data_IF_756108434170
#
_entry.id   IF_756108434170
#
_cell.length_a   1.000
_cell.length_b   1.000
_cell.length_c   1.000
_cell.angle_alpha   90.00
_cell.angle_beta   90.00
_cell.angle_gamma   90.00
#
_symmetry.space_group_name_H-M   'P 1'
#
loop_
_entity.id
_entity.type
_entity.pdbx_description
1 polymer ?
#
# COMPACT_ATOMS: atom_id res chain seq x y z
N UNK A 1 4.87 -52.65 34.15
CA UNK A 1 4.15 -52.51 33.02
C UNK A 1 3.84 -51.44 32.37
N UNK A 2 2.81 -51.12 33.26
CA UNK A 2 1.87 -49.95 32.25
C UNK A 2 2.76 -48.56 32.79
N UNK A 3 3.34 -48.61 33.98
CA UNK A 3 3.88 -47.02 34.53
C UNK A 3 5.00 -46.93 34.15
N UNK A 4 5.96 -48.34 33.68
CA UNK A 4 7.58 -48.48 33.14
C UNK A 4 7.01 -48.02 31.61
N UNK A 5 6.18 -48.10 31.21
CA UNK A 5 5.73 -47.83 29.26
C UNK A 5 5.57 -46.59 29.37
N UNK A 6 4.94 -45.77 30.51
CA UNK A 6 4.59 -44.62 30.47
C UNK A 6 6.01 -43.59 30.78
N UNK A 7 6.81 -44.19 31.35
CA UNK A 7 8.32 -43.51 31.66
C UNK A 7 9.15 -43.55 30.68
N UNK A 8 9.21 -44.57 30.24
CA UNK A 8 9.72 -44.85 27.94
C UNK A 8 8.74 -43.96 27.33
N UNK A 9 8.07 -43.69 27.23
CA UNK A 9 7.57 -42.84 26.46
C UNK A 9 8.39 -41.40 26.86
N UNK A 10 7.68 -40.81 27.88
CA UNK A 10 8.53 -39.06 27.81
C UNK A 10 9.70 -39.46 28.36
N UNK A 11 10.79 -40.22 28.46
CA UNK A 11 12.12 -40.17 27.79
C UNK A 11 12.35 -39.97 26.41
N UNK A 12 11.51 -40.91 25.75
CA UNK A 12 11.42 -40.65 24.40
C UNK A 12 11.24 -39.35 23.61
N UNK A 13 10.37 -38.95 24.72
CA UNK A 13 9.56 -37.60 24.15
C UNK A 13 10.81 -36.42 24.36
N UNK A 14 11.57 -36.45 26.08
CA UNK A 14 12.47 -35.94 26.23
C UNK A 14 14.02 -35.63 25.46
N UNK A 15 14.26 -36.79 24.75
CA UNK A 15 14.78 -36.83 23.90
C UNK A 15 14.84 -36.29 22.58
N UNK A 16 13.25 -36.84 21.86
CA UNK A 16 13.30 -36.06 21.14
C UNK A 16 12.97 -34.56 20.99
N UNK A 17 12.44 -33.97 22.24
CA UNK A 17 12.77 -32.25 22.22
C UNK A 17 14.23 -31.93 22.28
N UNK A 18 14.97 -32.41 22.77
CA UNK A 18 16.66 -32.15 22.88
C UNK A 18 17.47 -31.98 21.79
N UNK A 19 16.98 -33.36 20.28
CA UNK A 19 17.59 -33.04 19.57
C UNK A 19 16.90 -32.45 18.37
N UNK A 20 15.91 -31.74 18.74
CA UNK A 20 14.71 -31.00 17.97
C UNK A 20 15.48 -29.43 18.27
N UNK A 21 15.95 -29.39 19.57
CA UNK A 21 16.13 -27.93 19.98
C UNK A 21 17.72 -28.11 19.61
N UNK A 22 18.41 -28.81 19.63
CA UNK A 22 19.74 -28.91 18.78
C UNK A 22 20.16 -29.01 17.71
N UNK A 23 19.14 -29.19 16.76
CA UNK A 23 18.79 -29.13 15.64
C UNK A 23 18.21 -28.03 15.10
N UNK A 24 17.35 -27.08 16.27
CA UNK A 24 17.44 -25.91 15.92
C UNK A 24 18.29 -24.75 16.14
N UNK A 25 19.24 -25.07 16.99
CA UNK A 25 20.43 -24.38 17.35
C UNK A 25 21.60 -24.60 16.47
N UNK A 26 21.57 -25.24 16.21
CA UNK A 26 22.58 -25.78 14.77
C UNK A 26 22.16 -25.17 13.45
N UNK A 27 20.87 -25.09 12.90
CA UNK A 27 20.56 -24.10 11.99
C UNK A 27 20.84 -22.50 12.07
N UNK A 28 19.96 -22.08 13.13
CA UNK A 28 20.39 -20.93 13.64
C UNK A 28 22.03 -20.37 13.73
N UNK A 29 22.54 -21.70 13.91
CA UNK A 29 24.37 -21.23 13.77
C UNK A 29 24.79 -21.32 12.23
N UNK A 30 23.80 -22.00 11.75
CA UNK A 30 24.28 -21.95 9.95
C UNK A 30 24.03 -20.45 9.05
N UNK A 31 22.61 -20.52 9.97
CA UNK A 31 22.68 -18.97 9.54
C UNK A 31 22.91 -17.42 10.05
N UNK A 32 23.05 -17.82 11.06
CA UNK A 32 24.49 -16.42 11.62
C UNK A 32 25.45 -16.73 10.55
N UNK A 33 26.12 -17.88 10.30
CA UNK A 33 27.41 -17.60 9.83
C UNK A 33 27.05 -17.39 8.36
N UNK A 34 25.74 -17.61 7.60
CA UNK A 34 25.45 -17.25 5.95
C UNK A 34 25.30 -15.69 6.24
N UNK A 35 24.58 -14.91 7.09
CA UNK A 35 24.26 -13.62 7.24
C UNK A 35 26.14 -13.26 7.41
N UNK A 36 26.99 -13.90 8.19
CA UNK A 36 27.88 -12.90 8.33
C UNK A 36 28.70 -12.93 7.36
N UNK A 37 29.12 -13.76 6.27
CA UNK A 37 29.93 -14.16 5.13
C UNK A 37 28.94 -13.08 4.09
N UNK A 38 27.54 -12.68 4.00
CA UNK A 38 26.87 -11.50 3.50
C UNK A 38 27.40 -10.31 3.63
N UNK A 39 27.48 -10.41 4.94
CA UNK A 39 27.69 -9.30 5.44
C UNK A 39 28.85 -8.53 5.01
N UNK A 40 30.49 -9.38 5.10
CA UNK A 40 31.25 -9.04 4.99
C UNK A 40 31.47 -9.19 3.09
N UNK A 41 30.49 -9.84 2.52
CA UNK A 41 30.19 -9.31 0.90
C UNK A 41 30.07 -7.57 1.08
N UNK A 42 28.66 -7.23 1.52
CA UNK A 42 28.10 -6.51 1.16
C UNK A 42 29.36 -5.34 1.87
N UNK A 43 29.96 -5.47 3.06
CA UNK A 43 30.71 -4.43 3.23
C UNK A 43 31.81 -3.87 2.02
N UNK A 44 32.83 -5.18 1.65
CA UNK A 44 33.59 -5.20 0.36
C UNK A 44 33.07 -4.40 -1.33
N UNK A 45 31.25 -4.37 -1.27
CA UNK A 45 31.07 -4.35 -1.86
C UNK A 45 30.83 -2.40 -2.17
N UNK A 46 30.56 -2.14 -0.43
CA UNK A 46 30.11 -0.45 -0.20
C UNK A 46 31.63 -0.01 -0.60
N UNK A 47 32.64 -0.73 -0.13
CA UNK A 47 34.05 0.13 -0.13
C UNK A 47 34.84 0.01 -1.60
N UNK A 48 33.96 -1.02 -2.44
CA UNK A 48 33.85 -0.77 -4.36
C UNK A 48 33.41 0.05 -4.41
N UNK A 49 32.17 0.29 -4.13
CA UNK A 49 31.09 1.84 -5.00
C UNK A 49 31.90 3.08 -4.33
N UNK A 50 32.02 3.39 -2.88
CA UNK A 50 33.14 4.41 -2.38
C UNK A 50 33.88 4.70 -3.43
N UNK A 51 35.08 3.99 -3.83
CA UNK A 51 36.42 3.99 -4.44
C UNK A 51 35.45 4.47 -5.63
N UNK A 52 34.77 4.02 -6.62
CA UNK A 52 34.12 4.16 -7.99
C UNK A 52 33.77 5.92 -7.67
N UNK A 53 32.87 6.26 -6.46
CA UNK A 53 32.54 7.16 -6.47
C UNK A 53 33.49 8.75 -6.51
N UNK A 54 34.73 7.75 -5.43
CA UNK A 54 35.84 9.03 -5.58
C UNK A 54 36.26 9.09 -6.62
N UNK A 55 36.61 8.56 -7.45
CA UNK A 55 36.86 8.76 -9.25
C UNK A 55 36.47 9.28 -9.51
N UNK A 56 34.45 9.16 -9.88
CA UNK A 56 33.59 9.91 -10.40
C UNK A 56 33.61 11.46 -9.90
N UNK A 57 33.96 11.83 -8.53
CA UNK A 57 33.78 12.91 -8.07
C UNK A 57 35.74 13.47 -8.99
N UNK A 58 36.81 13.24 -8.43
CA UNK A 58 37.36 13.41 -9.26
C UNK A 58 37.75 13.54 -10.62
N UNK A 59 36.99 12.81 -11.82
CA UNK A 59 36.91 13.09 -13.39
C UNK A 59 35.96 13.81 -13.13
N UNK A 60 34.65 14.57 -12.67
CA UNK A 60 34.00 15.59 -12.91
C UNK A 60 34.52 16.62 -12.27
N UNK A 61 34.95 16.75 -10.94
CA UNK A 61 36.29 18.24 -10.40
C UNK A 61 36.94 18.40 -11.74
N UNK A 62 37.53 17.77 -12.45
CA UNK A 62 38.92 17.93 -13.34
C UNK A 62 38.37 18.59 -14.54
N UNK A 63 37.05 17.61 -15.53
CA UNK A 63 36.63 18.50 -16.37
C UNK A 63 35.55 19.94 -15.91
N UNK A 64 35.36 19.57 -14.57
CA UNK A 64 34.77 21.38 -14.50
C UNK A 64 35.81 21.97 -14.49
N UNK A 65 37.44 21.96 -14.43
CA UNK A 65 38.46 23.12 -14.48
C UNK A 65 38.68 22.96 -15.84
N UNK A 66 38.30 22.36 -16.71
CA UNK A 66 38.99 22.63 -18.03
C UNK A 66 38.20 23.32 -19.13
N UNK A 67 38.11 23.31 -20.35
CA UNK A 67 37.81 24.26 -21.51
C UNK A 67 36.52 23.71 -22.04
N UNK A 68 36.52 22.37 -21.74
CA UNK A 68 34.77 21.89 -21.86
C UNK A 68 34.11 21.59 -21.11
N UNK A 69 34.24 22.33 -19.78
CA UNK A 69 33.40 22.50 -18.63
C UNK A 69 31.77 23.13 -19.13
N UNK A 70 31.64 23.91 -20.21
CA UNK A 70 30.77 24.27 -20.88
C UNK A 70 29.77 23.28 -21.81
N UNK A 71 30.60 22.54 -22.60
CA UNK A 71 29.99 21.16 -23.50
C UNK A 71 29.27 20.47 -22.43
N UNK A 72 29.83 20.31 -20.99
CA UNK A 72 29.28 18.90 -20.02
C UNK A 72 28.44 19.51 -18.96
N UNK A 73 28.10 21.38 -19.14
CA UNK A 73 27.01 21.72 -18.16
C UNK A 73 25.72 22.34 -19.64
N UNK A 74 26.13 22.47 -20.54
CA UNK A 74 25.33 22.70 -21.74
C UNK A 74 24.26 21.56 -22.27
N UNK A 75 25.02 20.45 -21.98
CA UNK A 75 24.37 18.85 -22.87
C UNK A 75 24.18 17.47 -21.22
N UNK A 76 22.61 17.49 -20.97
CA UNK A 76 22.70 16.88 -19.75
C UNK A 76 22.88 15.41 -20.29
N UNK A 77 23.06 14.46 -21.57
CA UNK A 77 23.49 13.38 -21.81
C UNK A 77 24.55 13.47 -22.05
N UNK A 78 25.90 14.43 -21.50
CA UNK A 78 27.15 14.13 -21.85
C UNK A 78 27.58 13.45 -20.24
N UNK A 79 27.33 14.59 -19.33
CA UNK A 79 27.49 13.62 -17.68
C UNK A 79 26.89 12.57 -17.57
N UNK A 80 25.48 12.35 -18.10
CA UNK A 80 25.18 10.80 -17.90
C UNK A 80 25.96 9.40 -18.87
N UNK A 81 26.38 9.91 -19.89
CA UNK A 81 27.56 9.42 -20.09
C UNK A 81 28.81 8.81 -19.71
N UNK A 82 29.11 10.23 -19.21
CA UNK A 82 30.47 10.01 -18.02
C UNK A 82 30.47 9.39 -16.90
N UNK A 83 28.95 9.38 -16.25
CA UNK A 83 28.53 8.84 -14.88
C UNK A 83 28.59 7.31 -15.03
N UNK A 84 28.19 6.86 -16.60
CA UNK A 84 27.77 5.32 -16.88
C UNK A 84 29.14 4.95 -17.06
N UNK A 85 29.73 5.58 -18.04
CA UNK A 85 31.16 4.86 -18.62
C UNK A 85 32.21 5.09 -16.89
N UNK A 86 31.93 6.09 -16.09
CA UNK A 86 33.29 5.92 -14.44
C UNK A 86 32.38 4.79 -13.68
N UNK A 87 31.11 4.50 -13.77
CA UNK A 87 30.77 3.46 -12.61
C UNK A 87 30.23 2.24 -13.52
N UNK A 88 31.03 1.98 -14.63
CA UNK A 88 30.79 1.06 -16.03
C UNK A 88 29.60 0.19 -15.71
N UNK A 89 28.40 1.23 -15.45
CA UNK A 89 27.28 0.63 -15.76
C UNK A 89 26.88 0.78 -17.26
N UNK A 90 26.46 -0.75 -17.82
CA UNK A 90 26.18 -1.07 -18.78
C UNK A 90 25.07 0.01 -19.17
N UNK A 91 24.66 0.32 -20.18
CA UNK A 91 24.18 1.42 -20.78
C UNK A 91 22.52 0.26 -21.19
N UNK A 92 21.58 0.76 -20.16
CA UNK A 92 20.39 -0.01 -19.67
C UNK A 92 20.22 -0.68 -21.49
N UNK A 93 20.54 -1.83 -21.12
CA UNK A 93 19.79 -2.69 -22.02
C UNK A 93 18.70 -2.62 -21.50
N UNK A 94 17.62 -1.90 -22.63
CA UNK A 94 15.89 -1.64 -22.46
C UNK A 94 15.71 -3.17 -21.97
N UNK A 95 15.96 -3.51 -20.70
CA UNK A 95 14.82 -4.76 -19.98
C UNK A 95 13.82 -4.00 -20.29
N UNK A 96 12.78 -4.46 -21.38
CA UNK A 96 11.19 -4.32 -21.13
C UNK A 96 11.21 -4.74 -20.45
N UNK A 97 10.75 -3.31 -19.41
CA UNK A 97 9.93 -3.19 -18.23
C UNK A 97 8.24 -3.95 -18.61
N UNK A 98 7.95 -5.07 -18.28
CA UNK A 98 6.98 -5.72 -19.18
C UNK A 98 6.00 -5.03 -19.57
N UNK A 99 5.46 -4.23 -20.86
CA UNK A 99 4.82 -3.52 -21.08
C UNK A 99 3.46 -3.94 -21.36
N UNK A 100 2.82 -4.95 -20.86
CA UNK A 100 2.16 -6.03 -20.79
C UNK A 100 1.04 -5.72 -19.50
N UNK A 101 1.92 -4.89 -18.66
CA UNK A 101 1.42 -4.92 -17.06
C UNK A 101 0.50 -2.98 -17.46
N UNK A 102 1.57 -1.94 -18.38
CA UNK A 102 1.10 -0.66 -17.66
C UNK A 102 0.33 -0.57 -18.48
N UNK A 103 -0.40 -1.26 -19.83
CA UNK A 103 -1.34 -1.15 -20.62
C UNK A 103 -2.94 -1.23 -20.06
N UNK A 104 -2.76 -1.78 -19.38
CA UNK A 104 -4.06 -2.09 -18.57
C UNK A 104 -4.37 -1.71 -17.87
N UNK A 105 -3.42 -1.23 -16.91
CA UNK A 105 -4.23 0.06 -15.66
C UNK A 105 -4.54 1.25 -15.76
N UNK A 106 -4.05 1.91 -17.07
CA UNK A 106 -4.65 2.77 -17.69
C UNK A 106 -6.40 3.11 -17.67
N UNK A 107 -6.56 1.79 -18.56
CA UNK A 107 -8.40 1.65 -18.93
C UNK A 107 -9.14 1.67 -17.54
N UNK A 108 -8.49 0.93 -16.57
CA UNK A 108 -9.03 0.08 -15.57
C UNK A 108 -9.89 1.25 -15.06
N UNK A 109 -11.26 1.29 -14.37
CA UNK A 109 -12.10 1.66 -13.36
C UNK A 109 -11.63 2.35 -12.18
N UNK A 110 -11.16 3.46 -11.25
CA UNK A 110 -10.55 3.90 -10.00
C UNK A 110 -10.94 2.49 -9.15
N UNK A 111 -12.29 1.62 -8.88
CA UNK A 111 -12.53 0.84 -8.50
C UNK A 111 -11.60 -0.65 -8.73
N UNK A 112 -11.42 -1.16 -10.16
CA UNK A 112 -10.39 -2.62 -10.66
C UNK A 112 -9.17 -2.12 -10.20
N UNK A 113 -8.71 -0.66 -10.50
CA UNK A 113 -7.37 -0.73 -10.16
C UNK A 113 -7.06 -0.94 -8.68
N UNK A 114 -8.00 -0.57 -7.69
CA UNK A 114 -7.82 -1.05 -6.59
C UNK A 114 -8.36 -2.48 -5.78
N UNK A 115 -9.26 -2.85 -6.70
CA UNK A 115 -9.00 -4.33 -6.59
C UNK A 115 -7.80 -5.22 -7.41
N UNK A 116 -6.90 -4.78 -8.06
CA UNK A 116 -5.95 -5.13 -8.13
C UNK A 116 -4.92 -4.76 -7.17
N UNK A 117 -4.73 -3.99 -6.86
CA UNK A 117 -4.04 -3.40 -5.56
C UNK A 117 -3.96 -4.44 -4.39
N UNK A 118 -5.40 -4.72 -4.10
CA UNK A 118 -5.57 -5.43 -2.86
C UNK A 118 -4.94 -7.22 -3.40
N UNK A 119 -4.87 -7.27 -4.30
CA UNK A 119 -4.35 -8.61 -4.89
C UNK A 119 -2.93 -8.40 -5.14
N UNK A 120 -2.46 -7.16 -5.82
CA UNK A 120 -0.62 -7.54 -5.46
C UNK A 120 -0.01 -7.08 -4.24
N UNK A 121 -0.80 -6.26 -3.51
CA UNK A 121 0.06 -5.58 -2.44
C UNK A 121 -0.93 -6.10 -1.32
N UNK A 122 -1.16 -7.13 -1.17
CA UNK A 122 -2.09 -8.09 0.16
C UNK A 122 -1.44 -7.47 1.78
N UNK A 123 -0.09 -6.90 1.80
CA UNK A 123 0.33 -6.36 3.13
C UNK A 123 -0.14 -4.77 3.02
N UNK A 124 -0.09 -4.16 1.87
CA UNK A 124 -0.43 -2.43 2.04
C UNK A 124 -1.86 -2.28 2.37
N UNK A 125 -2.72 -3.14 1.06
CA UNK A 125 -3.96 -3.24 1.11
C UNK A 125 -4.65 -4.09 1.68
N UNK A 126 -5.67 -4.34 2.38
CA UNK A 126 -6.03 -4.95 3.17
C UNK A 126 -7.56 -4.69 3.38
N UNK A 127 -8.73 -5.18 2.49
CA UNK A 127 -9.91 -4.49 2.60
C UNK A 127 -10.67 -4.54 3.64
N UNK A 128 -10.09 -5.78 4.32
CA UNK A 128 -11.12 -5.82 5.74
C UNK A 128 -10.10 -5.36 7.19
N UNK A 129 -9.22 -5.30 7.06
CA UNK A 129 -8.97 -4.17 8.26
C UNK A 129 -7.20 -3.31 7.47
N UNK A 130 -8.07 -2.49 7.31
CA UNK A 130 -7.18 -1.35 6.43
C UNK A 130 -6.33 -0.93 7.27
N UNK A 131 -5.14 -0.49 6.98
CA UNK A 131 -4.04 0.01 7.73
C UNK A 131 -3.56 1.40 7.23
N UNK A 132 -3.13 2.43 8.30
CA UNK A 132 -2.42 3.76 7.60
C UNK A 132 -1.51 3.40 6.85
N UNK A 133 -1.21 3.60 5.43
CA UNK A 133 -0.64 3.95 4.20
C UNK A 133 0.29 4.94 4.46
N UNK A 134 1.59 4.63 3.86
CA UNK A 134 2.82 5.46 3.97
C UNK A 134 2.55 6.96 3.17
N UNK A 135 2.75 8.04 3.75
CA UNK A 135 2.92 9.52 3.37
C UNK A 135 3.73 9.34 1.99
N UNK A 136 2.63 9.51 0.45
CA UNK A 136 3.37 9.65 -0.44
C UNK A 136 3.30 8.11 -1.28
N UNK A 137 2.57 7.39 -1.07
CA UNK A 137 2.05 5.80 -1.34
C UNK A 137 2.28 5.66 -2.98
N UNK A 138 1.26 7.24 -3.24
CA UNK A 138 1.49 7.09 -4.96
C UNK A 138 2.06 7.17 -5.37
N UNK A 139 3.22 7.51 -4.92
CA UNK A 139 4.98 8.19 -5.89
C UNK A 139 5.13 6.54 -6.21
N UNK A 140 5.40 5.70 -5.10
CA UNK A 140 5.81 4.35 -4.77
C UNK A 140 4.78 3.37 -5.55
N UNK A 141 3.85 4.00 -5.96
CA UNK A 141 2.91 3.16 -6.79
C UNK A 141 2.83 3.46 -8.07
N UNK A 142 2.80 4.32 -8.42
CA UNK A 142 3.69 5.27 -9.68
C UNK A 142 5.17 4.99 -10.15
N UNK A 143 5.93 4.30 -9.71
CA UNK A 143 7.59 3.80 -10.08
C UNK A 143 6.81 2.40 -10.00
N UNK A 144 6.35 1.44 -9.57
CA UNK A 144 5.59 0.09 -9.57
C UNK A 144 5.01 -0.43 -10.49
N UNK A 145 4.12 0.62 -10.78
CA UNK A 145 2.64 0.43 -11.81
C UNK A 145 2.81 1.52 -12.84
N UNK A 146 3.25 2.31 -12.84
CA UNK A 146 3.38 3.45 -14.17
C UNK A 146 2.09 4.18 -13.89
N UNK A 147 1.86 4.71 -15.25
CA UNK A 147 0.44 5.25 -15.60
C UNK A 147 0.15 6.83 -15.01
N UNK A 148 -1.40 7.45 -15.13
CA UNK A 148 -1.28 8.48 -14.57
C UNK A 148 -1.42 8.70 -13.49
N UNK A 149 -0.89 9.28 -12.39
CA UNK A 149 -0.72 9.77 -11.20
C UNK A 149 -2.50 10.86 -10.77
N UNK A 150 -3.03 11.11 -11.66
CA UNK A 150 -4.06 11.86 -11.30
C UNK A 150 -4.99 10.29 -11.34
N UNK A 151 -5.48 9.20 -12.79
CA UNK A 151 -5.70 8.34 -11.79
C UNK A 151 -5.88 7.50 -10.77
N UNK A 152 -4.36 7.11 -10.58
CA UNK A 152 -3.89 6.32 -8.70
C UNK A 152 -4.39 6.97 -7.75
N UNK A 153 -4.25 8.83 -7.53
CA UNK A 153 -4.97 9.55 -6.74
C UNK A 153 -6.39 9.27 -6.30
N UNK A 154 -7.34 9.03 -7.66
CA UNK A 154 -8.94 8.90 -7.74
C UNK A 154 -9.12 7.47 -7.17
N UNK A 155 -8.04 6.31 -7.17
CA UNK A 155 -8.31 5.01 -7.00
C UNK A 155 -8.43 4.65 -5.51
N UNK A 156 -6.80 5.82 -4.99
CA UNK A 156 -6.69 5.59 -3.29
C UNK A 156 -7.71 6.33 -2.69
N UNK A 157 -8.00 7.66 -3.32
CA UNK A 157 -9.53 8.12 -2.58
C UNK A 157 -10.22 7.55 -2.54
N UNK A 158 -10.91 6.68 -3.25
CA UNK A 158 -11.70 5.48 -3.04
C UNK A 158 -11.26 4.48 -1.68
N UNK A 159 -10.47 4.19 -1.12
CA UNK A 159 -9.50 3.27 -0.08
C UNK A 159 -9.46 3.89 1.24
N UNK A 160 -8.90 5.53 0.97
CA UNK A 160 -8.51 6.35 2.15
C UNK A 160 -9.92 7.19 3.07
N UNK A 161 -10.65 6.91 1.86
CA UNK A 161 -11.57 7.82 2.32
C UNK A 161 -12.93 7.55 3.30
N UNK A 162 -12.98 5.91 3.38
CA UNK A 162 -13.88 4.78 3.81
C UNK A 162 -13.37 5.42 5.36
N UNK A 163 -15.02 5.17 5.55
CA UNK A 163 -15.07 5.03 7.18
C UNK A 163 -14.33 4.26 8.19
N UNK A 164 -13.97 2.77 7.31
CA UNK A 164 -12.91 1.44 7.71
C UNK A 164 -11.77 2.25 7.91
N UNK A 165 -11.20 2.82 7.21
CA UNK A 165 -9.83 3.63 6.94
C UNK A 165 -9.53 4.72 8.50
N UNK A 166 -10.72 5.52 8.49
CA UNK A 166 -9.88 6.60 9.14
C UNK A 166 -10.32 6.23 10.64
N UNK A 167 -11.00 4.45 10.73
CA UNK A 167 -10.76 4.49 12.51
C UNK A 167 -9.25 4.02 12.68
N UNK A 168 -8.85 3.17 12.01
CA UNK A 168 -7.78 3.27 12.17
C UNK A 168 -6.68 4.00 11.94
N UNK A 169 -6.74 5.61 11.69
CA UNK A 169 -5.92 6.29 11.97
C UNK A 169 -6.06 6.17 13.43
N UNK A 170 -5.20 6.16 14.38
CA UNK A 170 -4.74 6.38 15.11
C UNK A 170 -3.89 7.40 15.86
N UNK A 171 -3.28 7.78 16.78
CA UNK A 171 -1.74 9.01 17.16
C UNK A 171 -1.28 7.08 17.63
N UNK A 172 0.74 7.33 17.04
CA UNK A 172 1.58 5.89 16.74
C UNK A 172 1.31 5.01 16.12
N UNK A 173 -0.29 5.04 15.69
CA UNK A 173 -0.42 4.10 14.69
C UNK A 173 0.83 3.64 13.54
N UNK A 174 1.60 2.53 12.92
CA UNK A 174 2.21 2.21 11.68
C UNK A 174 1.71 2.52 10.85
N UNK A 175 2.86 3.08 10.20
CA UNK A 175 2.40 3.35 8.71
C UNK A 175 3.21 2.12 7.82
N UNK A 176 2.30 1.65 6.97
CA UNK A 176 3.26 0.63 5.82
C UNK A 176 3.28 1.32 4.13
N UNK A 177 4.12 0.74 4.27
CA UNK A 177 4.30 0.95 2.37
C UNK A 177 4.21 -0.03 1.35
N UNK A 178 4.36 -0.10 0.47
CA UNK A 178 3.62 -1.51 -0.44
C UNK A 178 4.35 -2.94 -0.38
N UNK A 179 5.46 -2.79 0.57
CA UNK A 179 5.78 -4.61 1.07
C UNK A 179 5.68 -4.58 2.22
N UNK A 180 4.75 -3.70 3.33
CA UNK A 180 4.20 -4.20 4.17
C UNK A 180 5.32 -3.15 5.38
N UNK A 181 6.26 -3.22 4.92
CA UNK A 181 7.33 -2.46 5.97
C UNK A 181 6.95 -0.89 6.81
N UNK A 182 7.44 -0.84 7.90
CA UNK A 182 7.44 0.32 8.68
C UNK A 182 7.41 1.66 7.64
N UNK A 183 7.10 2.75 7.45
CA UNK A 183 7.19 3.97 6.90
C UNK A 183 6.76 4.72 7.57
N UNK A 184 6.74 4.86 8.61
CA UNK A 184 6.06 6.26 9.72
C UNK A 184 5.33 6.20 10.67
N UNK A 185 5.07 6.89 11.59
CA UNK A 185 3.78 7.19 12.25
C UNK A 185 2.68 7.63 12.37
N UNK A 186 1.90 7.66 12.79
CA UNK A 186 0.50 8.77 12.40
C UNK A 186 0.23 9.36 13.37
N UNK A 187 0.23 10.87 12.82
CA UNK A 187 0.64 11.88 14.36
C UNK A 187 -0.64 12.50 14.69
N UNK A 188 -0.80 12.80 15.98
CA UNK A 188 -1.85 12.68 16.92
C UNK A 188 -2.87 14.35 16.07
N UNK A 189 -2.46 14.74 15.61
CA UNK A 189 -2.85 16.02 14.71
C UNK A 189 -3.96 14.91 13.51
N UNK A 190 -3.14 14.18 12.76
CA UNK A 190 -3.89 13.50 11.51
C UNK A 190 -4.76 12.33 12.30
N UNK A 191 -4.40 11.46 13.41
CA UNK A 191 -5.95 11.09 14.06
C UNK A 191 -7.17 12.18 14.49
N UNK A 192 -6.64 13.22 15.14
CA UNK A 192 -7.90 14.07 15.55
C UNK A 192 -8.64 14.55 13.96
N UNK A 193 -8.13 14.98 13.32
CA UNK A 193 -8.55 15.19 11.41
C UNK A 193 -9.46 14.05 11.59
N UNK A 194 -8.95 12.59 11.39
CA UNK A 194 -9.43 11.27 10.80
C UNK A 194 -11.04 11.24 11.48
N UNK A 195 -10.78 11.76 13.16
CA UNK A 195 -12.06 11.41 14.34
C UNK A 195 -13.43 12.57 13.77
N UNK A 196 -12.87 13.83 13.42
CA UNK A 196 -12.99 14.67 13.24
C UNK A 196 -14.84 14.38 11.74
N UNK A 197 -13.47 14.11 10.65
CA UNK A 197 -14.09 13.47 9.55
C UNK A 197 -15.07 12.00 9.42
N UNK A 198 -14.78 11.74 10.60
CA UNK A 198 -15.93 10.31 11.02
C UNK A 198 -16.66 11.10 11.35
N UNK A 199 -17.16 11.73 12.69
CA UNK A 199 -18.16 12.30 13.15
C UNK A 199 -19.19 12.85 11.89
N UNK A 200 -18.27 13.70 11.13
CA UNK A 200 -19.16 14.44 9.95
C UNK A 200 -19.46 13.45 8.97
N UNK A 201 -19.03 11.82 8.69
CA UNK A 201 -19.83 11.25 7.89
C UNK A 201 -21.02 10.41 8.91
N UNK A 202 -20.85 10.32 9.69
CA UNK A 202 -22.00 9.52 10.69
C UNK A 202 -23.34 10.84 11.13
N UNK A 203 -23.20 11.98 11.35
CA UNK A 203 -23.93 12.87 11.43
C UNK A 203 -24.80 13.01 10.12
N UNK A 204 -24.10 13.49 8.85
CA UNK A 204 -24.55 12.98 7.38
C UNK A 204 -25.41 12.02 7.12
N UNK A 205 -24.97 10.73 7.71
CA UNK A 205 -25.60 9.71 7.37
C UNK A 205 -26.97 9.57 7.67
N UNK A 206 -26.47 9.98 9.78
CA UNK A 206 -28.05 9.79 10.31
C UNK A 206 -29.28 10.90 9.29
N UNK A 207 -28.60 12.40 9.18
CA UNK A 207 -29.59 13.51 8.77
C UNK A 207 -30.03 12.61 7.11
N UNK A 208 -29.35 12.04 6.10
CA UNK A 208 -29.49 11.61 4.66
C UNK A 208 -31.10 10.29 5.11
N UNK A 209 -30.47 9.42 6.13
CA UNK A 209 -31.39 8.33 6.66
C UNK A 209 -33.10 9.08 7.17
N UNK A 210 -33.27 9.98 8.31
CA UNK A 210 -33.75 10.66 8.46
C UNK A 210 -34.99 11.60 7.33
N UNK A 211 -33.85 12.02 6.49
CA UNK A 211 -34.77 12.75 5.04
C UNK A 211 -35.33 11.59 4.51
N UNK A 212 -34.76 10.31 4.21
CA UNK A 212 -35.28 9.27 3.38
C UNK A 212 -36.83 8.95 4.45
N UNK A 213 -36.57 8.51 5.44
CA UNK A 213 -37.89 7.66 6.36
C UNK A 213 -38.86 8.84 6.04
N UNK A 214 -38.80 10.46 6.10
CA UNK A 214 -39.79 11.84 6.00
C UNK A 214 -39.96 11.36 5.06
N UNK A 215 -39.27 11.19 3.36
CA UNK A 215 -40.22 10.95 2.18
C UNK A 215 -41.21 10.23 2.16
N UNK A 216 -40.31 8.56 3.05
CA UNK A 216 -41.09 7.51 2.38
C UNK A 216 -42.59 7.75 3.46
N UNK A 217 -42.32 7.57 4.52
CA UNK A 217 -43.61 8.54 5.21
C UNK A 217 -44.71 9.10 4.18
N UNK A 218 -44.28 10.39 3.43
CA UNK A 218 -45.21 11.30 3.05
C UNK A 218 -45.09 10.86 1.71
N UNK A 219 -44.47 9.76 0.93
CA UNK A 219 -44.67 8.99 -0.32
C UNK A 219 -46.32 8.21 0.56
N UNK A 220 -46.18 7.71 1.59
CA UNK A 220 -47.38 6.84 2.08
C UNK A 220 -48.33 7.55 2.17
N UNK A 221 -48.55 8.50 3.01
CA UNK A 221 -49.09 9.33 3.30
C UNK A 221 -50.33 9.59 2.07
N UNK A 222 -49.55 10.47 0.88
CA UNK A 222 -50.50 10.96 -0.27
C UNK A 222 -50.55 9.32 -1.09
N UNK A 223 -49.80 8.41 -1.32
CA UNK A 223 -50.63 7.09 -1.53
C UNK A 223 -51.82 6.84 -1.26
N UNK A 224 -51.76 6.62 0.32
CA UNK A 224 -53.29 6.71 0.81
C UNK A 224 -54.29 7.61 0.84
N UNK A 225 -54.32 9.11 0.60
CA UNK A 225 -54.64 9.85 0.33
C UNK A 225 -55.31 9.70 -1.22
N UNK A 226 -54.73 9.65 -2.26
CA UNK A 226 -54.90 8.80 -3.79
C UNK A 226 -55.66 7.99 -3.34
N UNK A 227 -55.52 6.93 -2.74
CA UNK A 227 -56.50 5.45 -2.74
C UNK A 227 -58.00 5.67 -2.26
N UNK A 228 -57.85 6.57 -0.90
CA UNK A 228 -59.18 7.12 -0.27
C UNK A 228 -59.77 7.96 -1.50
N UNK A 229 -59.42 9.14 -2.18
CA UNK A 229 -60.17 9.81 -3.13
C UNK A 229 -60.29 9.00 -4.46
N UNK A 230 -60.16 8.15 -4.87
CA UNK A 230 -60.50 7.12 -5.96
C UNK A 230 -61.44 6.39 -5.33
N UNK A 231 -61.40 5.81 -4.14
CA UNK A 231 -62.56 5.13 -3.42
C UNK A 231 -63.75 6.49 -3.03
N UNK A 232 -63.66 7.37 -3.24
CA UNK A 232 -64.55 8.51 -2.73
C UNK A 232 -65.33 8.57 -4.36
N UNK A 233 -64.54 8.78 -5.02
CA UNK A 233 -64.82 8.97 -6.41
C UNK A 233 -65.95 7.76 -7.09
N UNK A 234 -65.39 6.67 -6.82
CA UNK A 234 -66.19 5.46 -7.22
C UNK A 234 -67.40 5.33 -6.42
N UNK A 235 -67.66 5.54 -5.34
CA UNK A 235 -68.85 5.73 -4.38
C UNK A 235 -69.46 6.59 -5.14
N UNK A 236 -69.38 8.00 -5.08
CA UNK A 236 -70.48 9.32 -5.58
C UNK A 236 -70.81 8.47 -6.93
N UNK A 237 -69.80 7.85 -7.77
CA UNK A 237 -70.66 7.29 -9.46
C UNK A 237 -71.59 6.21 -8.92
N UNK A 238 -71.76 5.56 -8.04
CA UNK A 238 -72.46 4.08 -7.84
C UNK A 238 -74.13 5.08 -7.46
N UNK A 239 -73.95 5.96 -6.65
CA UNK A 239 -75.29 6.94 -5.77
C UNK A 239 -75.76 7.93 -7.01
N UNK A 240 -75.52 8.43 -8.41
CA UNK A 240 -75.77 9.28 -8.83
C UNK A 240 -76.53 8.42 -10.54
N UNK A 241 -76.86 6.93 -10.00
CA UNK A 241 -77.70 6.19 -10.95
C UNK A 241 -78.92 5.63 -9.32
#
# INVERSE_FOLDING_TARGET
MALEQKVDDLFDQLTSYADQGLGALGRAQQEIHALKERNLELESRVEELEGKLNQLKEKINTQLQGPEAESLLSRPDALMMLIRETLGLKAPEAQKVPEEGFANLEAMNPQQRLEHWVSKYPRAFMPGQPQPLKIGIHEDLLAAEGGDQKKIRRALAGYVKLPRYLRCLKAGAVRLDLQGSNAGFVTEQEAEFAREQLELWETQKKQKEHQRRKQEEEQKKRAEEDRLSSKLQQLMQLNTR
#
